data_IF_059671117461
#
_entry.id   IF_059671117461
#
_cell.length_a   1.000
_cell.length_b   1.000
_cell.length_c   1.000
_cell.angle_alpha   90.00
_cell.angle_beta   90.00
_cell.angle_gamma   90.00
#
_symmetry.space_group_name_H-M   'P 1'
#
loop_
_entity.id
_entity.type
_entity.pdbx_description
1 polymer ?
#
# COMPACT_ATOMS: atom_id res chain seq x y z
N UNK A 1 25.35 -2.46 13.32
CA UNK A 1 24.74 -3.52 12.33
C UNK A 1 24.52 -2.82 11.08
N UNK A 2 25.52 -3.40 9.96
CA UNK A 2 24.73 -2.79 8.78
C UNK A 2 24.33 -3.74 7.73
N UNK A 3 23.19 -3.36 7.26
CA UNK A 3 22.56 -3.84 6.55
C UNK A 3 23.16 -4.77 5.49
N UNK A 4 22.46 -6.19 5.52
CA UNK A 4 22.60 -7.22 4.57
C UNK A 4 21.66 -6.79 3.17
N UNK A 5 22.78 -7.02 2.09
CA UNK A 5 21.61 -7.30 0.89
C UNK A 5 21.77 -8.09 0.14
N UNK A 6 20.64 -8.39 -0.61
CA UNK A 6 20.70 -10.14 -1.34
C UNK A 6 19.79 -9.53 -2.55
N UNK A 7 20.40 -9.95 -3.52
CA UNK A 7 19.73 -9.96 -5.00
C UNK A 7 19.33 -11.68 -5.76
N UNK A 8 18.07 -11.44 -6.23
CA UNK A 8 17.87 -12.31 -6.77
C UNK A 8 17.14 -11.77 -8.29
N UNK A 9 17.75 -11.94 -9.59
CA UNK A 9 17.55 -11.38 -10.48
C UNK A 9 16.82 -10.20 -9.85
N UNK A 10 15.51 -9.37 -10.49
CA UNK A 10 15.40 -7.99 -10.14
C UNK A 10 14.82 -7.71 -8.57
N UNK A 11 14.69 -8.52 -8.16
CA UNK A 11 14.36 -8.79 -6.67
C UNK A 11 15.38 -8.40 -5.70
N UNK A 12 15.30 -6.98 -5.03
CA UNK A 12 16.46 -6.65 -3.85
C UNK A 12 15.92 -6.88 -2.75
N UNK A 13 16.82 -7.64 -1.83
CA UNK A 13 16.24 -8.06 -0.20
C UNK A 13 17.10 -7.16 0.47
N UNK A 14 16.70 -6.40 1.36
CA UNK A 14 17.40 -5.87 2.52
C UNK A 14 17.03 -6.35 4.04
N UNK A 15 18.08 -6.56 4.43
CA UNK A 15 17.68 -7.51 6.10
C UNK A 15 18.35 -6.27 6.54
N UNK A 16 18.08 -5.87 7.78
CA UNK A 16 18.22 -4.80 9.00
C UNK A 16 17.87 -5.39 10.30
N UNK A 17 18.37 -4.65 11.71
CA UNK A 17 18.44 -5.79 12.73
C UNK A 17 16.62 -5.43 13.47
N UNK A 18 16.47 -4.63 12.98
CA UNK A 18 14.87 -4.40 13.74
C UNK A 18 13.96 -3.83 13.03
N UNK A 19 12.73 -3.84 13.02
CA UNK A 19 10.97 -3.62 12.49
C UNK A 19 11.28 -1.67 12.36
N UNK A 20 12.18 -1.11 13.07
CA UNK A 20 12.76 0.42 12.90
C UNK A 20 13.14 0.98 12.17
N UNK A 21 14.33 0.48 11.80
CA UNK A 21 15.55 0.54 10.72
C UNK A 21 14.52 -0.42 9.25
N UNK A 22 14.07 -1.13 9.49
CA UNK A 22 13.02 -1.59 8.61
C UNK A 22 12.32 -0.86 8.03
N UNK A 23 11.54 -0.32 8.49
CA UNK A 23 10.77 1.01 8.26
C UNK A 23 10.69 2.09 8.28
N UNK A 24 11.81 2.51 8.50
CA UNK A 24 12.89 3.58 7.92
C UNK A 24 13.51 3.99 6.45
N UNK A 25 14.11 2.50 6.64
CA UNK A 25 14.73 2.03 4.89
C UNK A 25 13.15 2.21 3.86
N UNK A 26 12.74 1.54 4.33
CA UNK A 26 11.37 1.48 3.29
C UNK A 26 11.14 2.54 2.52
N UNK A 27 10.67 3.39 4.30
CA UNK A 27 9.98 5.06 4.06
C UNK A 27 11.36 5.42 2.82
N UNK A 28 12.24 5.83 3.32
CA UNK A 28 13.14 6.69 2.14
C UNK A 28 13.33 6.00 0.82
N UNK A 29 12.89 4.61 0.96
CA UNK A 29 13.35 4.08 -0.87
C UNK A 29 11.63 4.58 -1.46
N UNK A 30 10.32 4.53 -0.63
CA UNK A 30 9.21 4.79 -1.40
C UNK A 30 9.44 6.16 -1.56
N UNK A 31 9.67 7.46 -0.35
CA UNK A 31 10.07 8.58 -0.50
C UNK A 31 11.00 9.15 -1.96
N UNK A 32 12.37 8.36 -2.55
CA UNK A 32 12.80 8.52 -3.38
C UNK A 32 12.26 8.22 -4.73
N UNK A 33 11.63 7.37 -4.54
CA UNK A 33 11.10 6.77 -5.95
C UNK A 33 9.70 7.66 -6.46
N UNK A 34 9.03 7.72 -5.79
CA UNK A 34 8.42 9.18 -5.61
C UNK A 34 8.74 10.48 -5.99
N UNK A 35 9.71 10.86 -5.70
CA UNK A 35 10.59 12.06 -5.95
C UNK A 35 10.72 11.95 -7.62
N UNK A 36 11.24 10.48 -7.84
CA UNK A 36 11.76 10.45 -9.11
C UNK A 36 10.76 10.33 -10.42
N UNK A 37 9.26 9.80 -9.62
CA UNK A 37 8.12 10.01 -10.53
C UNK A 37 7.81 10.58 -10.53
N UNK A 38 7.32 11.85 -9.47
CA UNK A 38 6.65 12.97 -9.70
C UNK A 38 7.73 14.40 -10.37
N UNK A 39 9.43 13.87 -10.51
CA UNK A 39 9.91 14.96 -11.38
C UNK A 39 9.39 14.92 -12.88
N UNK A 40 9.00 13.52 -13.56
CA UNK A 40 8.68 13.92 -14.81
C UNK A 40 6.98 13.49 -14.92
N UNK A 41 6.25 13.55 -13.74
CA UNK A 41 4.71 13.36 -13.98
C UNK A 41 4.36 13.93 -13.15
N UNK A 42 2.92 14.48 -13.45
CA UNK A 42 1.92 15.15 -12.36
C UNK A 42 1.40 14.32 -11.30
N UNK A 43 1.48 13.23 -11.48
CA UNK A 43 0.70 12.39 -10.45
C UNK A 43 1.75 11.06 -10.10
N UNK A 44 1.92 10.12 -9.31
CA UNK A 44 2.29 9.54 -8.97
C UNK A 44 0.86 8.31 -8.46
N UNK A 45 0.31 6.81 -8.83
CA UNK A 45 -0.21 6.25 -8.07
C UNK A 45 0.33 4.60 -7.69
N UNK A 46 -0.41 4.35 -6.01
CA UNK A 46 0.36 4.18 -5.24
C UNK A 46 -0.71 2.54 -4.93
N UNK A 47 -0.60 1.35 -4.65
CA UNK A 47 -1.68 0.62 -3.99
C UNK A 47 -1.11 0.91 -2.39
N UNK A 48 -1.44 0.71 -1.43
CA UNK A 48 -1.42 0.42 0.30
C UNK A 48 -2.41 -0.92 0.59
N UNK A 49 -1.26 -1.73 1.52
CA UNK A 49 -2.01 -2.64 2.09
C UNK A 49 -2.57 -2.53 3.71
N UNK A 50 -3.30 -3.11 3.80
CA UNK A 50 -2.98 -3.19 5.68
C UNK A 50 -2.93 -4.41 5.93
N UNK A 51 -1.91 -4.16 7.22
CA UNK A 51 -1.12 -5.11 7.55
C UNK A 51 -0.21 -4.75 8.92
N UNK A 52 -0.18 -5.50 10.05
CA UNK A 52 0.50 -5.32 11.02
C UNK A 52 1.98 -5.19 10.88
N UNK A 53 2.00 -5.47 10.00
CA UNK A 53 4.07 -5.95 9.82
C UNK A 53 4.69 -4.48 9.05
N UNK A 54 3.75 -3.27 8.48
CA UNK A 54 3.81 -2.93 7.81
C UNK A 54 3.43 -1.40 8.69
N UNK A 55 3.42 -1.24 10.11
CA UNK A 55 3.53 0.05 11.21
C UNK A 55 4.50 0.52 11.36
N UNK A 56 5.63 0.39 11.59
CA UNK A 56 6.91 1.50 11.37
C UNK A 56 7.22 1.80 10.32
N UNK A 57 7.10 1.12 9.30
CA UNK A 57 7.17 1.56 7.58
C UNK A 57 6.12 3.18 7.11
N UNK A 58 4.83 2.74 7.81
CA UNK A 58 3.79 3.66 7.20
C UNK A 58 4.31 5.13 8.33
N UNK A 59 4.39 4.26 9.41
CA UNK A 59 4.59 5.88 10.47
C UNK A 59 6.06 6.88 10.16
N UNK A 60 7.20 6.17 9.96
CA UNK A 60 7.91 6.44 9.00
C UNK A 60 7.64 7.74 7.85
N UNK A 61 7.16 6.50 7.31
CA UNK A 61 6.47 7.31 5.52
C UNK A 61 5.79 8.79 5.58
N UNK A 62 5.19 8.24 7.04
CA UNK A 62 4.15 9.97 7.30
C UNK A 62 4.58 11.03 7.70
N UNK A 63 6.64 10.25 8.65
CA UNK A 63 6.93 11.42 9.49
C UNK A 63 8.24 11.75 8.16
N UNK A 64 8.47 11.28 6.75
CA UNK A 64 8.95 11.83 5.71
C UNK A 64 8.91 13.16 5.13
N UNK A 65 9.34 14.72 4.91
CA UNK A 65 9.05 15.14 4.43
C UNK A 65 9.43 15.47 3.22
N UNK A 66 9.19 16.36 2.06
CA UNK A 66 8.90 16.30 0.98
C UNK A 66 8.55 15.19 -0.05
N UNK A 67 7.51 14.46 0.46
CA UNK A 67 6.86 13.77 -0.48
C UNK A 67 5.37 14.88 -0.55
N UNK A 68 4.57 15.14 -1.96
CA UNK A 68 3.74 15.82 -2.74
C UNK A 68 2.54 15.17 -2.66
N UNK A 69 1.93 14.84 -1.39
CA UNK A 69 1.03 13.62 -1.46
C UNK A 69 -0.37 14.36 -2.06
N UNK A 70 -0.18 15.75 -2.34
CA UNK A 70 -1.55 15.93 -2.94
C UNK A 70 -1.34 15.76 -4.41
N UNK A 71 -0.49 15.20 -5.27
CA UNK A 71 -0.23 14.62 -6.30
C UNK A 71 0.34 12.96 -6.35
N UNK A 72 -0.61 12.65 -5.21
CA UNK A 72 -0.48 10.74 -4.82
C UNK A 72 -1.96 10.56 -4.89
N UNK A 73 -2.13 9.46 -5.89
CA UNK A 73 -3.40 8.97 -5.94
C UNK A 73 -3.40 7.25 -5.37
N UNK A 74 -3.74 7.45 -4.26
CA UNK A 74 -3.91 6.16 -3.38
C UNK A 74 -4.87 5.34 -3.79
N UNK A 75 -4.46 3.99 -3.92
CA UNK A 75 -5.46 2.82 -3.87
C UNK A 75 -5.10 1.93 -2.62
N UNK A 76 -6.21 1.35 -2.18
CA UNK A 76 -6.34 0.04 -1.00
C UNK A 76 -6.52 -1.07 -1.98
N UNK A 77 -5.49 -2.18 -1.61
CA UNK A 77 -5.19 -3.34 -2.39
C UNK A 77 -6.30 -4.11 -1.57
N UNK A 78 -7.12 -4.52 -0.74
CA UNK A 78 -7.80 -5.42 -0.21
C UNK A 78 -8.90 -5.36 0.66
N UNK A 79 -10.45 -5.66 0.55
CA UNK A 79 -11.32 -5.24 1.48
C UNK A 79 -12.34 -6.72 1.89
N UNK A 80 -12.14 -6.74 3.12
CA UNK A 80 -13.88 -7.92 3.26
C UNK A 80 -15.16 -7.31 2.30
N UNK A 81 -15.48 -8.05 1.92
CA UNK A 81 -16.59 -8.38 1.69
C UNK A 81 -18.17 -8.33 3.03
N UNK A 82 -19.61 -7.35 2.58
CA UNK A 82 -19.74 -7.25 3.56
C UNK A 82 -19.66 -6.34 4.51
N UNK A 83 -18.28 -5.31 4.77
CA UNK A 83 -17.94 -4.48 5.58
C UNK A 83 -18.47 -2.84 5.19
N UNK A 84 -19.29 -2.54 5.88
CA UNK A 84 -19.82 -0.85 5.86
C UNK A 84 -18.31 -0.24 5.66
N UNK A 85 -18.04 1.13 5.04
CA UNK A 85 -17.23 1.56 5.09
C UNK A 85 -16.58 2.47 6.41
N UNK A 86 -17.29 2.15 7.51
CA UNK A 86 -17.22 2.76 8.64
C UNK A 86 -16.80 1.72 9.45
N UNK A 87 -16.88 0.46 9.33
CA UNK A 87 -16.62 -0.41 10.30
C UNK A 87 -15.39 -0.49 11.01
N UNK A 88 -14.88 -0.97 12.03
CA UNK A 88 -13.44 -0.84 12.37
C UNK A 88 -12.64 -1.82 12.09
N UNK A 89 -13.73 -3.02 11.36
CA UNK A 89 -13.02 -4.87 10.85
C UNK A 89 -12.57 -4.30 9.50
N UNK A 90 -12.66 -2.84 8.97
CA UNK A 90 -12.39 -2.40 7.58
C UNK A 90 -10.96 -1.91 7.16
N UNK A 91 -10.12 -2.88 6.56
CA UNK A 91 -8.88 -2.34 5.95
C UNK A 91 -8.78 -0.78 5.59
N UNK A 92 -9.93 -0.42 4.84
CA UNK A 92 -9.69 0.70 4.07
C UNK A 92 -10.02 1.70 5.43
N UNK A 93 -10.40 1.38 6.56
CA UNK A 93 -11.02 2.76 7.64
C UNK A 93 -9.18 2.37 8.37
N UNK A 94 -8.96 1.02 8.53
CA UNK A 94 -7.75 0.85 8.88
C UNK A 94 -6.57 2.06 8.74
N UNK A 95 -6.12 2.07 6.83
CA UNK A 95 -5.37 2.64 5.98
C UNK A 95 -5.58 3.93 6.67
N UNK A 96 -6.88 5.18 6.65
CA UNK A 96 -7.38 5.71 6.61
C UNK A 96 -6.91 6.34 7.93
N UNK A 97 -7.23 5.78 9.15
CA UNK A 97 -6.61 6.43 10.05
C UNK A 97 -5.26 6.38 10.30
N UNK A 98 -4.47 4.95 9.89
CA UNK A 98 -2.87 4.93 10.15
C UNK A 98 -1.96 5.92 9.54
N UNK A 99 -2.69 6.62 7.92
CA UNK A 99 -1.54 7.07 6.97
C UNK A 99 -2.63 8.33 6.09
N UNK A 100 -3.89 7.71 5.31
CA UNK A 100 -4.05 9.14 4.42
C UNK A 100 -4.86 9.77 5.08
N UNK A 101 -4.87 9.94 6.16
CA UNK A 101 -5.96 11.30 7.09
C UNK A 101 -4.87 12.08 7.40
N UNK A 102 -3.58 11.61 7.84
CA UNK A 102 -2.57 12.41 8.44
C UNK A 102 -1.79 13.23 6.87
N UNK A 103 -1.44 12.04 6.00
CA UNK A 103 -0.70 12.68 4.96
C UNK A 103 -1.56 13.39 3.97
N UNK A 104 -2.99 12.89 3.63
CA UNK A 104 -3.93 13.68 2.84
C UNK A 104 -3.34 13.24 1.46
N UNK A 105 -3.28 12.30 0.77
CA UNK A 105 -3.43 12.31 -0.76
C UNK A 105 -4.19 12.71 -1.17
N UNK A 106 -4.19 13.42 -2.48
CA UNK A 106 -4.53 14.11 -3.23
C UNK A 106 -6.10 13.17 -4.00
N UNK A 107 -6.04 12.25 -4.15
CA UNK A 107 -7.14 11.37 -4.18
C UNK A 107 -6.90 9.88 -3.69
N UNK A 108 -7.89 9.40 -2.73
CA UNK A 108 -7.77 7.85 -2.39
C UNK A 108 -9.40 7.04 -2.89
N UNK A 109 -8.75 6.10 -3.29
CA UNK A 109 -9.72 4.73 -3.96
C UNK A 109 -10.04 4.11 -2.84
N UNK A 110 -11.27 3.26 -2.71
CA UNK A 110 -11.03 1.73 -1.79
C UNK A 110 -11.97 1.25 -2.35
N UNK A 111 -11.66 0.41 -2.15
CA UNK A 111 -12.35 -1.29 -2.64
C UNK A 111 -14.02 -1.03 -1.70
N UNK A 112 -15.54 -0.97 -1.71
CA UNK A 112 -16.52 -0.30 -1.02
C UNK A 112 -16.64 -2.33 -0.88
N UNK A 113 -16.40 -2.66 0.21
CA UNK A 113 -17.21 -3.94 0.61
C UNK A 113 -18.48 -3.99 0.95
N UNK A 114 -19.24 -3.08 1.28
CA UNK A 114 -20.98 -3.03 1.18
C UNK A 114 -21.36 -3.30 -0.19
N UNK A 115 -20.75 -2.58 -1.46
CA UNK A 115 -21.20 -3.05 -2.88
C UNK A 115 -20.92 -3.94 -3.34
N UNK A 116 -19.45 -4.48 -2.67
CA UNK A 116 -18.99 -6.37 -3.40
C UNK A 116 -19.67 -7.63 -2.29
N UNK A 117 -20.83 -6.96 -1.28
CA UNK A 117 -21.90 -7.36 -0.57
C UNK A 117 -23.22 -7.79 -1.69
N UNK A 118 -23.25 -7.04 -2.51
CA UNK A 118 -24.32 -6.88 -3.38
C UNK A 118 -23.76 -7.53 -4.82
N UNK A 119 -22.65 -7.28 -5.50
CA UNK A 119 -22.01 -7.63 -6.70
C UNK A 119 -20.65 -7.56 -6.74
N UNK A 120 -20.43 -8.67 -6.01
CA UNK A 120 -18.51 -8.90 -6.12
C UNK A 120 -18.14 -8.19 -7.39
N UNK A 121 -18.35 -9.17 -8.35
CA UNK A 121 -18.06 -8.84 -9.96
C UNK A 121 -17.94 -7.30 -10.14
N UNK A 122 -19.22 -6.49 -10.14
CA UNK A 122 -19.53 -4.69 -10.39
C UNK A 122 -18.28 -4.43 -9.73
N UNK A 123 -18.17 -4.59 -8.48
CA UNK A 123 -16.89 -3.85 -7.83
C UNK A 123 -15.84 -4.68 -8.03
N UNK A 124 -15.50 -5.53 -8.12
CA UNK A 124 -14.45 -5.61 -9.31
C UNK A 124 -13.80 -5.16 -10.72
N UNK A 125 -14.68 -4.80 -11.41
CA UNK A 125 -14.72 -4.21 -12.38
C UNK A 125 -14.71 -2.87 -12.53
N UNK A 126 -15.56 -2.27 -11.80
CA UNK A 126 -15.23 -1.02 -11.31
C UNK A 126 -13.57 -0.54 -10.70
N UNK A 127 -13.46 -1.14 -9.43
CA UNK A 127 -12.02 -1.06 -9.38
C UNK A 127 -10.66 -1.26 -10.24
N UNK A 128 -10.85 -2.73 -10.78
CA UNK A 128 -10.21 -2.97 -11.74
C UNK A 128 -9.64 -1.59 -13.02
N UNK A 129 -11.21 -1.13 -13.45
CA UNK A 129 -11.18 -0.48 -14.86
C UNK A 129 -10.23 0.97 -14.09
N UNK A 130 -10.20 1.48 -12.84
CA UNK A 130 -9.94 2.82 -11.99
C UNK A 130 -8.34 2.37 -12.63
N UNK A 131 -7.33 1.14 -11.87
CA UNK A 131 -6.70 0.38 -11.71
C UNK A 131 -5.87 0.87 -12.98
N UNK A 132 -6.66 0.05 -14.22
CA UNK A 132 -5.90 -0.25 -15.45
C UNK A 132 -6.30 1.28 -16.23
N UNK A 133 -6.68 2.05 -15.97
CA UNK A 133 -6.54 3.44 -16.36
C UNK A 133 -5.48 4.47 -16.52
N UNK A 134 -4.70 4.44 -15.46
CA UNK A 134 -3.39 4.86 -15.36
C UNK A 134 -2.28 3.60 -15.03
N UNK A 135 -2.69 2.66 -14.84
CA UNK A 135 -1.51 1.93 -14.13
C UNK A 135 -0.91 2.20 -12.88
N UNK A 136 0.02 1.36 -11.79
CA UNK A 136 0.62 1.49 -10.83
C UNK A 136 2.21 1.65 -10.60
N UNK A 137 2.60 2.59 -10.04
CA UNK A 137 3.95 3.28 -10.11
C UNK A 137 4.46 2.37 -8.85
N UNK A 138 3.86 2.11 -7.45
CA UNK A 138 4.40 1.44 -6.63
C UNK A 138 2.90 0.76 -5.62
N UNK A 139 3.72 -0.52 -5.21
CA UNK A 139 3.12 -1.21 -4.42
C UNK A 139 3.67 -1.38 -3.11
N UNK A 140 3.02 -1.38 -1.88
CA UNK A 140 3.05 -1.07 -0.76
C UNK A 140 2.49 -2.31 0.11
N UNK A 141 2.77 -3.54 0.04
CA UNK A 141 2.52 -5.31 0.25
C UNK A 141 3.43 -5.52 1.29
N UNK A 142 2.51 -5.78 2.30
CA UNK A 142 3.09 -7.39 3.12
C UNK A 142 3.29 -8.70 3.05
N UNK A 143 4.28 -9.41 3.17
CA UNK A 143 3.84 -11.04 2.68
C UNK A 143 3.35 -11.56 3.96
N UNK A 144 2.82 -12.70 3.93
CA UNK A 144 2.20 -13.51 4.81
C UNK A 144 3.06 -14.70 4.94
N UNK A 145 2.83 -15.38 6.22
CA UNK A 145 4.20 -16.04 6.41
C UNK A 145 4.17 -17.39 5.57
N UNK A 146 2.89 -17.55 5.47
CA UNK A 146 2.99 -18.68 4.32
C UNK A 146 3.17 -17.91 2.82
N UNK A 147 3.52 -17.07 3.05
CA UNK A 147 3.56 -16.51 1.46
C UNK A 147 2.46 -15.51 0.73
N UNK A 148 1.41 -15.67 1.53
CA UNK A 148 0.28 -14.91 0.66
C UNK A 148 0.53 -13.32 0.69
N UNK A 149 -0.17 -12.91 -0.29
CA UNK A 149 -0.31 -11.45 -1.16
C UNK A 149 -1.93 -11.08 -0.97
N UNK A 150 -2.61 -10.21 -0.05
CA UNK A 150 -3.67 -9.88 0.65
C UNK A 150 -4.57 -11.55 0.70
N UNK A 151 -5.52 -11.45 -0.14
CA UNK A 151 -6.67 -12.81 -0.11
C UNK A 151 -5.81 -14.00 -0.74
N UNK A 152 -4.64 -13.51 -1.56
CA UNK A 152 -4.42 -14.65 -2.72
C UNK A 152 -3.16 -15.67 -1.80
N UNK A 153 -3.66 -17.02 -1.51
CA UNK A 153 -3.16 -18.08 -0.57
C UNK A 153 -2.53 -18.76 -1.74
N UNK A 154 -1.02 -19.48 -1.41
CA UNK A 154 -0.67 -20.35 -2.29
C UNK A 154 -1.25 -21.65 -1.86
N UNK A 155 -1.67 -22.29 -3.09
CA UNK A 155 -1.99 -23.66 -2.95
C UNK A 155 -1.30 -24.68 -1.98
N UNK A 156 -0.22 -24.64 -1.43
CA UNK A 156 0.58 -25.26 -0.26
C UNK A 156 0.64 -24.76 0.70
N UNK A 157 0.67 -24.59 2.03
CA UNK A 157 1.69 -23.72 2.98
C UNK A 157 2.51 -24.80 4.07
#
# INVERSE_FOLDING_TARGET
MTATQLRHGRLVTKILPDRERVGAAAAAHVAGRLATILATRDEARLIFAAAASQGEFLDALVATRGIDWQRVIAFHLDEYVGLAPRDERSFGKWLERRIWSRVRPGWVEKLDGAAAARDPEAECARYGALLSAGGIDLALIGVGENGHLAFNDPHVA
#
